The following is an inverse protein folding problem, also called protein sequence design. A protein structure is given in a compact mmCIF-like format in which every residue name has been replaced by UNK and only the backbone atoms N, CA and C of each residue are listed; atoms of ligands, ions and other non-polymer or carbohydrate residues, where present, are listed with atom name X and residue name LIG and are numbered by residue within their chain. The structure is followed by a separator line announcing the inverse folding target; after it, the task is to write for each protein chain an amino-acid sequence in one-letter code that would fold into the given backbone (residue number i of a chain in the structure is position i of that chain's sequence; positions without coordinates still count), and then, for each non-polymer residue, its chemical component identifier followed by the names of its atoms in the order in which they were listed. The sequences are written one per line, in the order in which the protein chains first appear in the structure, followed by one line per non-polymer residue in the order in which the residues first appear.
data_IF_743163819136
#
_entry.id   IF_743163819136
#
_cell.length_a   1.000
_cell.length_b   1.000
_cell.length_c   1.000
_cell.angle_alpha   90.00
_cell.angle_beta   90.00
_cell.angle_gamma   90.00
#
_symmetry.space_group_name_H-M   'P 1'
#
loop_
_entity.id
_entity.type
_entity.pdbx_description
1 polymer ?
#
# COMPACT_ATOMS: atom_id res chain seq x y z
N UNK A 1 -9.54 -3.79 15.38
CA UNK A 1 -10.52 -2.82 16.05
C UNK A 1 -9.68 -1.46 15.44
N UNK A 2 -10.97 -0.38 14.40
CA UNK A 2 -10.41 0.83 13.79
C UNK A 2 -10.29 1.33 15.36
N UNK A 3 -8.97 1.80 15.87
CA UNK A 3 -9.04 3.01 16.40
C UNK A 3 -9.85 4.07 15.65
N UNK A 4 -10.70 4.95 17.16
CA UNK A 4 -12.01 5.96 16.64
C UNK A 4 -13.30 5.62 16.62
N UNK A 5 -12.95 4.30 16.69
CA UNK A 5 -14.46 3.77 16.40
C UNK A 5 -14.79 3.12 17.51
N UNK A 6 -16.27 3.01 17.94
CA UNK A 6 -16.73 2.57 19.16
C UNK A 6 -16.30 3.44 20.58
N UNK A 7 -16.14 4.40 21.05
CA UNK A 7 -15.56 5.21 22.42
C UNK A 7 -14.17 5.16 22.12
N UNK A 8 -13.61 4.24 21.48
CA UNK A 8 -12.13 4.34 21.47
C UNK A 8 -11.05 5.90 21.07
N UNK A 9 -10.56 6.27 21.11
CA UNK A 9 -9.44 7.46 20.94
C UNK A 9 -9.27 7.70 19.70
N UNK A 10 -8.90 8.87 18.84
CA UNK A 10 -8.88 8.79 17.14
C UNK A 10 -7.48 8.36 17.52
N UNK A 11 -6.73 7.50 16.16
CA UNK A 11 -5.74 7.24 15.46
C UNK A 11 -4.49 8.20 16.63
N UNK A 12 -4.91 9.74 16.69
CA UNK A 12 -3.95 10.49 16.25
C UNK A 12 -3.63 11.04 18.09
N UNK A 13 -4.45 10.29 19.01
CA UNK A 13 -4.32 10.79 19.88
C UNK A 13 -4.02 9.49 21.34
N UNK A 14 -3.88 8.24 20.30
CA UNK A 14 -3.67 6.89 20.56
C UNK A 14 -2.12 6.70 21.03
N UNK A 15 -1.82 6.36 22.32
CA UNK A 15 -0.40 5.77 23.28
C UNK A 15 -0.28 4.84 22.60
N UNK A 16 0.81 3.77 21.81
CA UNK A 16 1.10 3.06 21.61
C UNK A 16 1.47 2.15 22.88
N UNK A 17 1.20 0.51 23.02
CA UNK A 17 1.25 0.13 24.35
C UNK A 17 2.44 -1.16 23.61
N UNK A 18 3.16 -2.18 24.79
CA UNK A 18 4.11 -3.15 24.24
C UNK A 18 3.21 -3.92 23.40
N UNK A 19 3.07 -5.09 22.63
CA UNK A 19 2.50 -6.03 22.20
C UNK A 19 1.23 -5.49 21.11
N UNK A 20 1.49 -3.92 20.68
CA UNK A 20 0.51 -3.28 19.86
C UNK A 20 0.88 -3.47 18.39
N UNK A 21 -0.11 -4.24 17.62
CA UNK A 21 0.11 -4.30 16.44
C UNK A 21 0.19 -3.31 15.50
N UNK A 22 0.66 -2.66 14.67
CA UNK A 22 0.83 -1.56 13.83
C UNK A 22 1.45 -1.67 12.28
N UNK A 23 0.16 -1.56 11.54
CA UNK A 23 0.04 -1.72 10.19
C UNK A 23 0.13 -0.59 9.41
N UNK A 24 1.67 -0.37 8.53
CA UNK A 24 1.87 0.60 8.14
C UNK A 24 2.10 0.62 6.40
N UNK A 25 0.79 0.98 5.97
CA UNK A 25 0.98 1.03 4.68
C UNK A 25 1.91 2.17 3.81
N UNK A 26 2.22 1.41 2.98
CA UNK A 26 3.04 2.44 1.88
C UNK A 26 2.05 3.08 0.76
N UNK A 27 2.06 4.25 0.54
CA UNK A 27 1.36 4.55 -0.70
C UNK A 27 2.19 3.38 -2.01
N UNK A 28 1.57 2.79 -2.97
CA UNK A 28 2.54 2.69 -4.49
C UNK A 28 2.58 4.09 -5.31
N UNK A 29 3.98 3.79 -4.91
CA UNK A 29 4.81 4.69 -6.30
C UNK A 29 3.62 4.86 -7.83
N UNK A 30 3.79 3.84 -8.10
CA UNK A 30 3.36 3.45 -9.71
C UNK A 30 1.99 2.65 -9.31
N UNK A 31 1.04 3.00 -10.57
CA UNK A 31 0.43 1.80 -10.36
C UNK A 31 0.54 0.63 -10.95
N UNK A 32 0.45 -0.31 -10.54
CA UNK A 32 0.51 -2.05 -11.02
C UNK A 32 0.27 -2.11 -12.86
N UNK A 33 -1.19 -1.90 -12.60
CA UNK A 33 -1.60 -1.99 -14.48
C UNK A 33 -0.73 -1.06 -15.40
N UNK A 34 -0.12 0.15 -15.09
CA UNK A 34 0.71 0.96 -16.14
C UNK A 34 1.82 -0.42 -16.29
N UNK A 35 2.09 -0.49 -15.21
CA UNK A 35 4.18 -1.00 -15.19
C UNK A 35 3.60 -2.19 -15.95
N UNK A 36 2.41 -3.31 -15.72
CA UNK A 36 2.44 -4.66 -16.57
C UNK A 36 1.92 -3.92 -18.35
N UNK A 37 0.94 -3.22 -18.40
CA UNK A 37 1.30 -2.89 -19.53
C UNK A 37 2.39 -2.13 -20.26
N UNK A 38 3.43 -1.19 -19.71
CA UNK A 38 4.82 -1.23 -20.59
C UNK A 38 5.50 -2.30 -20.73
N UNK A 39 5.39 -3.03 -20.00
CA UNK A 39 6.50 -4.91 -19.95
C UNK A 39 6.10 -4.98 -20.95
N UNK A 40 4.79 -5.20 -21.33
CA UNK A 40 4.20 -6.19 -22.38
C UNK A 40 4.53 -5.68 -23.60
N UNK A 41 4.56 -4.39 -23.91
CA UNK A 41 4.65 -3.47 -25.49
C UNK A 41 6.60 -3.96 -25.30
N UNK A 42 7.31 -3.46 -24.10
CA UNK A 42 8.98 -3.80 -24.18
C UNK A 42 8.78 -4.90 -25.00
N UNK A 43 8.42 -6.32 -24.10
CA UNK A 43 8.45 -8.13 -24.33
C UNK A 43 8.21 -7.77 -26.65
N UNK A 44 7.08 -7.47 -27.00
CA UNK A 44 6.75 -7.22 -27.90
C UNK A 44 7.39 -6.82 -28.98
N UNK A 45 8.32 -5.65 -28.70
CA UNK A 45 8.97 -4.72 -29.37
C UNK A 45 10.70 -6.02 -29.42
N UNK A 46 11.54 -6.44 -28.38
CA UNK A 46 12.16 -7.30 -28.48
C UNK A 46 12.22 -8.62 -28.84
N UNK A 47 10.86 -8.78 -29.52
CA UNK A 47 10.97 -10.20 -29.91
C UNK A 47 11.05 -9.78 -31.39
N UNK A 48 11.19 -8.88 -31.61
CA UNK A 48 10.91 -8.36 -33.44
C UNK A 48 12.26 -8.06 -33.90
N UNK A 49 13.47 -8.74 -33.40
CA UNK A 49 14.66 -8.92 -33.81
C UNK A 49 15.56 -10.31 -33.79
#
# INVERSE_FOLDING_TARGET
QSLGSKGLKPPKEQVLQAGDRVEIYRPLLVDPKEVRKRRAEKAKQGSSE
#
